data_IF_371246343520
#
_entry.id   IF_371246343520
#
_cell.length_a   1.000
_cell.length_b   1.000
_cell.length_c   1.000
_cell.angle_alpha   90.00
_cell.angle_beta   90.00
_cell.angle_gamma   90.00
#
_symmetry.space_group_name_H-M   'P 1'
#
loop_
_entity.id
_entity.type
_entity.pdbx_description
1 polymer ?
#
# COMPACT_ATOMS: atom_id res chain seq x y z
N UNK A 1 -18.10 -54.98 -8.93
CA UNK A 1 -17.51 -53.77 -9.52
C UNK A 1 -18.09 -52.67 -9.19
N UNK A 2 -17.88 -52.02 -7.87
CA UNK A 2 -18.81 -50.38 -8.10
C UNK A 2 -17.57 -49.66 -8.12
N UNK A 3 -18.35 -48.85 -8.91
CA UNK A 3 -17.66 -47.13 -9.69
C UNK A 3 -17.61 -46.03 -8.24
N UNK A 4 -16.75 -45.79 -7.62
CA UNK A 4 -17.08 -44.51 -6.47
C UNK A 4 -16.99 -43.48 -7.26
N UNK A 5 -18.31 -42.63 -7.42
CA UNK A 5 -18.58 -41.43 -7.99
C UNK A 5 -17.59 -40.56 -7.22
N UNK A 6 -16.12 -39.79 -7.91
CA UNK A 6 -15.48 -38.50 -7.49
C UNK A 6 -16.51 -37.84 -6.78
N UNK A 7 -16.61 -37.41 -6.01
CA UNK A 7 -17.70 -36.01 -4.92
C UNK A 7 -16.53 -34.43 -5.90
N UNK A 8 -16.95 -34.15 -6.65
CA UNK A 8 -16.63 -33.15 -7.19
C UNK A 8 -17.17 -31.78 -5.65
N UNK A 9 -16.14 -31.61 -5.07
CA UNK A 9 -15.72 -30.26 -4.26
C UNK A 9 -15.90 -29.10 -4.91
N UNK A 10 -17.03 -28.43 -5.07
CA UNK A 10 -17.00 -27.07 -5.77
C UNK A 10 -15.80 -26.36 -4.89
N UNK A 11 -14.91 -25.91 -5.96
CA UNK A 11 -13.59 -24.72 -5.49
C UNK A 11 -14.82 -23.63 -4.61
N UNK A 12 -14.44 -23.11 -3.80
CA UNK A 12 -14.74 -22.06 -3.22
C UNK A 12 -14.06 -20.75 -3.73
N UNK A 13 -15.17 -20.01 -4.67
CA UNK A 13 -14.77 -18.96 -5.35
C UNK A 13 -14.73 -17.73 -4.33
N UNK A 14 -13.11 -17.90 -4.10
CA UNK A 14 -12.92 -16.47 -3.15
C UNK A 14 -13.06 -15.22 -3.86
N UNK A 15 -14.29 -14.52 -3.72
CA UNK A 15 -14.47 -13.41 -4.58
C UNK A 15 -13.54 -12.47 -4.41
N UNK A 16 -12.25 -12.28 -5.17
CA UNK A 16 -11.35 -11.32 -5.46
C UNK A 16 -11.57 -10.00 -5.39
N UNK A 17 -11.29 -8.91 -4.43
CA UNK A 17 -11.54 -7.79 -4.51
C UNK A 17 -11.02 -7.27 -5.56
N UNK A 18 -11.62 -6.02 -6.77
CA UNK A 18 -12.10 -5.41 -7.62
C UNK A 18 -11.91 -3.98 -7.69
N UNK A 19 -12.34 -3.45 -6.30
CA UNK A 19 -12.09 -2.02 -6.40
C UNK A 19 -11.54 -1.54 -5.46
N UNK A 20 -10.33 -0.97 -5.50
CA UNK A 20 -10.21 -0.33 -4.29
C UNK A 20 -8.64 0.79 -4.52
N UNK A 21 -7.90 1.28 -3.78
CA UNK A 21 -6.74 2.10 -3.83
C UNK A 21 -5.60 1.36 -2.92
N UNK A 22 -4.71 0.79 -3.60
CA UNK A 22 -3.32 0.53 -3.04
C UNK A 22 -2.40 2.02 -2.83
N UNK A 23 -2.03 1.91 -1.16
CA UNK A 23 -1.22 2.87 -0.87
C UNK A 23 0.23 2.71 -0.74
N UNK A 24 1.18 3.30 -0.19
CA UNK A 24 2.20 3.13 0.22
C UNK A 24 2.88 4.57 0.76
N UNK A 25 3.42 5.11 2.19
CA UNK A 25 3.98 6.04 2.36
C UNK A 25 5.71 5.91 3.00
N UNK A 26 6.15 6.67 2.37
CA UNK A 26 7.88 6.72 2.63
C UNK A 26 7.52 8.09 4.04
N UNK A 27 8.20 7.55 5.01
CA UNK A 27 8.86 8.39 6.14
C UNK A 27 10.03 9.21 6.52
N UNK A 28 10.22 10.60 6.63
CA UNK A 28 11.08 11.25 6.33
C UNK A 28 12.14 10.89 7.93
N UNK A 29 11.33 10.40 9.29
CA UNK A 29 11.95 9.76 10.66
C UNK A 29 11.02 8.89 11.28
N UNK A 30 11.18 8.59 12.13
CA UNK A 30 10.50 7.58 12.71
C UNK A 30 8.87 8.07 13.12
N UNK A 31 8.81 9.31 13.26
CA UNK A 31 7.50 10.21 13.44
C UNK A 31 6.60 9.60 12.68
N UNK A 32 5.31 8.80 12.76
CA UNK A 32 4.11 8.17 11.74
C UNK A 32 4.16 9.53 11.05
N UNK A 33 3.58 10.80 11.50
CA UNK A 33 3.61 12.36 10.69
C UNK A 33 4.20 12.69 9.85
N UNK A 34 5.71 11.66 9.73
CA UNK A 34 6.78 12.86 8.73
C UNK A 34 6.72 12.12 7.62
N UNK A 35 5.62 12.22 6.89
CA UNK A 35 5.41 11.55 5.33
C UNK A 35 5.66 12.71 4.53
N UNK A 36 6.93 11.46 3.89
CA UNK A 36 7.67 12.43 2.62
C UNK A 36 7.42 12.35 1.28
N UNK A 37 7.09 11.08 1.37
CA UNK A 37 6.36 10.81 -0.12
C UNK A 37 4.98 9.69 -0.03
N UNK A 38 4.12 9.74 -1.19
CA UNK A 38 3.15 8.63 -1.00
C UNK A 38 2.85 8.29 -2.52
N UNK A 39 2.63 6.72 -2.69
CA UNK A 39 2.09 6.15 -3.89
C UNK A 39 0.92 5.95 -3.96
N UNK A 40 0.10 6.29 -4.86
CA UNK A 40 -1.72 5.51 -5.01
C UNK A 40 -1.65 4.56 -6.29
N UNK A 41 -2.23 3.71 -6.18
CA UNK A 41 -2.89 3.15 -7.58
C UNK A 41 -4.27 2.79 -6.96
N UNK A 42 -5.26 3.51 -8.03
CA UNK A 42 -6.56 3.00 -8.20
C UNK A 42 -6.92 1.85 -8.72
N UNK A 43 -7.95 0.61 -8.39
CA UNK A 43 -8.03 -0.19 -8.75
C UNK A 43 -9.78 -0.16 -9.01
N UNK A 44 -10.07 -0.05 -10.16
CA UNK A 44 -11.51 -0.24 -10.98
C UNK A 44 -11.91 -1.73 -11.39
N UNK A 45 -12.80 -2.68 -11.23
CA UNK A 45 -13.31 -3.80 -12.03
C UNK A 45 -12.14 -4.50 -11.98
N UNK A 46 -11.30 -4.88 -11.16
CA UNK A 46 -10.02 -5.54 -11.62
C UNK A 46 -8.88 -4.64 -12.30
N UNK A 47 -9.05 -3.59 -13.04
CA UNK A 47 -7.69 -3.20 -13.39
C UNK A 47 -7.56 -2.02 -13.28
N UNK A 48 -6.23 -1.23 -12.63
CA UNK A 48 -5.32 -0.56 -12.64
C UNK A 48 -5.98 0.39 -13.62
N UNK A 49 -6.70 2.02 -12.45
CA UNK A 49 -7.16 2.87 -13.59
C UNK A 49 -6.51 4.35 -13.58
N UNK A 50 -5.60 4.23 -12.35
CA UNK A 50 -5.16 5.15 -11.86
C UNK A 50 -3.71 5.03 -10.88
N UNK A 51 -2.99 6.20 -11.03
CA UNK A 51 -1.53 6.14 -10.69
C UNK A 51 -1.36 7.33 -10.15
N UNK A 52 -1.15 8.01 -8.84
CA UNK A 52 -0.39 8.87 -8.64
C UNK A 52 0.94 8.65 -7.47
N UNK A 53 1.54 9.85 -7.92
CA UNK A 53 2.78 10.00 -6.81
C UNK A 53 3.52 10.92 -6.80
N UNK A 54 3.45 11.70 -4.99
CA UNK A 54 3.88 12.60 -5.01
C UNK A 54 4.68 12.73 -3.88
N UNK A 55 5.75 13.79 -4.03
CA UNK A 55 6.74 14.03 -2.84
C UNK A 55 5.58 15.18 -1.76
N UNK A 56 5.93 15.04 -0.46
CA UNK A 56 5.31 16.05 0.72
C UNK A 56 6.56 16.05 1.46
N UNK A 57 6.13 17.46 1.98
CA UNK A 57 6.64 18.54 3.06
C UNK A 57 6.41 17.57 4.39
N UNK A 58 7.47 17.23 5.10
CA UNK A 58 7.18 16.05 6.12
C UNK A 58 7.46 16.95 7.34
N UNK A 59 6.49 17.00 8.33
CA UNK A 59 6.56 17.00 9.61
C UNK A 59 6.69 15.91 10.86
N UNK A 60 7.39 16.25 11.40
CA UNK A 60 8.96 17.40 11.91
C UNK A 60 9.51 17.34 10.70
N UNK A 61 10.26 18.05 9.98
CA UNK A 61 11.08 18.83 9.28
C UNK A 61 12.20 18.28 9.50
N UNK A 62 13.18 16.94 9.32
CA UNK A 62 14.04 16.03 9.31
C UNK A 62 14.18 14.89 9.03
N UNK A 63 15.35 14.33 8.37
CA UNK A 63 15.56 13.19 7.76
C UNK A 63 16.24 12.23 8.62
N UNK A 64 16.00 10.89 9.28
CA UNK A 64 16.64 10.31 10.24
C UNK A 64 17.71 9.27 8.62
N UNK A 65 18.73 8.67 9.00
CA UNK A 65 19.95 8.55 8.52
C UNK A 65 19.08 7.15 8.13
N UNK A 66 18.82 6.24 8.91
CA UNK A 66 17.68 5.15 8.49
C UNK A 66 16.98 5.57 7.71
N UNK A 67 15.56 6.50 7.60
CA UNK A 67 14.87 6.24 6.54
C UNK A 67 15.64 6.87 5.16
N UNK A 68 16.48 7.56 5.18
CA UNK A 68 16.92 7.86 3.66
C UNK A 68 17.93 6.83 3.34
N UNK A 69 18.25 5.66 3.84
CA UNK A 69 18.77 4.92 3.21
C UNK A 69 18.27 3.85 3.02
N UNK A 70 16.57 3.40 3.14
CA UNK A 70 15.93 2.80 2.99
C UNK A 70 15.39 3.52 1.66
N UNK A 71 14.94 4.49 1.78
CA UNK A 71 13.94 5.19 0.44
C UNK A 71 14.83 6.22 -0.15
N UNK A 72 15.81 6.17 0.02
CA UNK A 72 16.80 7.04 -0.59
C UNK A 72 16.71 9.03 -0.62
N UNK A 73 15.59 9.70 0.28
CA UNK A 73 14.89 10.44 -0.84
C UNK A 73 15.67 11.40 0.85
N UNK A 74 15.97 12.93 0.78
CA UNK A 74 16.52 13.77 1.40
C UNK A 74 15.86 15.04 1.53
N UNK A 75 16.10 15.74 2.76
CA UNK A 75 15.69 17.21 2.89
C UNK A 75 15.84 18.36 1.70
N UNK A 76 17.28 17.86 0.72
CA UNK A 76 17.36 18.62 -0.65
C UNK A 76 15.60 18.13 -1.51
N UNK A 77 15.35 17.09 -1.79
CA UNK A 77 14.75 16.38 -2.49
C UNK A 77 12.84 17.09 -2.05
N UNK A 78 12.61 17.01 -1.03
CA UNK A 78 11.59 17.41 -0.60
C UNK A 78 11.08 19.38 -0.21
N UNK A 79 12.36 19.96 -0.47
CA UNK A 79 12.27 21.45 0.34
C UNK A 79 11.16 22.21 -0.65
N UNK A 80 10.93 21.79 -1.99
CA UNK A 80 9.91 22.78 -2.28
C UNK A 80 8.31 21.77 -2.64
N UNK A 81 8.72 20.63 -1.80
CA UNK A 81 7.20 19.90 -2.16
C UNK A 81 6.12 20.68 -1.17
N UNK A 82 5.05 19.91 -2.13
CA UNK A 82 3.47 20.46 -1.14
C UNK A 82 3.39 19.77 -0.06
N UNK A 83 2.29 20.50 1.03
CA UNK A 83 2.30 20.26 2.08
C UNK A 83 1.31 18.84 2.28
N UNK A 84 0.95 18.34 2.77
CA UNK A 84 0.13 16.49 3.02
C UNK A 84 -1.34 17.10 2.97
N UNK A 85 -1.97 18.25 3.26
CA UNK A 85 -2.98 18.76 2.96
C UNK A 85 -3.49 19.12 1.20
N UNK A 86 -2.83 18.93 0.40
CA UNK A 86 -2.93 19.71 -0.55
C UNK A 86 -2.49 18.56 -1.59
N UNK A 87 -1.40 18.42 -0.87
CA UNK A 87 -1.51 16.45 -1.86
C UNK A 87 -2.86 15.19 -1.51
N UNK A 88 -3.37 14.98 -0.37
CA UNK A 88 -4.36 14.57 0.02
C UNK A 88 -5.30 14.96 -0.51
N UNK A 89 -5.86 15.90 -0.75
CA UNK A 89 -7.39 16.21 -1.67
C UNK A 89 -7.03 16.26 -2.98
N UNK A 90 -5.85 15.45 -3.34
CA UNK A 90 -5.73 15.16 -4.61
C UNK A 90 -5.86 13.37 -4.69
N UNK A 91 -5.45 12.94 -3.70
CA UNK A 91 -5.50 11.85 -3.22
C UNK A 91 -7.10 10.98 -3.38
N UNK A 92 -7.62 12.15 -2.38
CA UNK A 92 -9.18 11.68 -2.08
C UNK A 92 -10.39 11.99 -3.30
N UNK A 93 -9.71 12.66 -4.47
CA UNK A 93 -10.30 12.94 -5.63
C UNK A 93 -10.04 11.40 -6.17
N UNK A 94 -8.45 10.66 -6.07
CA UNK A 94 -8.29 9.26 -6.70
C UNK A 94 -9.05 8.48 -6.37
N UNK A 95 -9.04 8.29 -5.05
CA UNK A 95 -9.67 7.43 -4.37
C UNK A 95 -11.03 6.81 -4.06
N UNK A 96 -12.31 8.64 -4.48
CA UNK A 96 -13.66 8.30 -4.44
C UNK A 96 -14.35 7.27 -3.04
N UNK A 97 -13.72 7.47 -2.13
CA UNK A 97 -14.35 6.36 -0.90
C UNK A 97 -13.80 4.49 -1.00
N UNK A 98 -13.38 4.37 -2.12
CA UNK A 98 -12.73 3.13 -2.81
C UNK A 98 -11.78 2.88 -0.88
N UNK A 99 -12.06 1.47 -0.83
CA UNK A 99 -11.46 0.96 0.50
C UNK A 99 -9.33 1.29 0.37
N UNK A 100 -9.10 1.26 1.33
CA UNK A 100 -7.30 1.27 0.95
C UNK A 100 -6.53 -0.30 1.16
N UNK A 101 -5.73 -0.26 0.39
CA UNK A 101 -5.26 -1.58 0.72
C UNK A 101 -3.62 -1.27 0.52
N UNK A 102 -2.78 -1.80 2.23
CA UNK A 102 -1.80 -1.42 1.98
C UNK A 102 -0.77 -3.05 2.07
N UNK A 103 0.90 -2.78 1.65
CA UNK A 103 1.17 -4.31 2.65
C UNK A 103 2.09 -3.51 3.82
N UNK A 104 1.44 -4.07 5.28
CA UNK A 104 1.57 -4.05 6.09
C UNK A 104 0.95 -2.47 6.77
N UNK A 105 -0.42 -3.06 6.40
CA UNK A 105 -1.32 -1.91 6.53
C UNK A 105 -1.30 -0.88 7.57
N UNK A 106 -0.90 -1.34 9.24
CA UNK A 106 -0.57 -0.73 10.36
C UNK A 106 0.02 0.34 10.30
N UNK A 107 1.50 0.13 9.61
CA UNK A 107 2.33 0.95 9.23
C UNK A 107 1.95 2.68 8.57
N UNK A 108 1.08 1.92 7.36
CA UNK A 108 0.18 3.50 6.90
C UNK A 108 -0.70 3.99 6.92
N UNK A 109 -1.71 2.92 7.82
CA UNK A 109 -2.83 3.72 8.46
C UNK A 109 -2.27 4.69 9.90
N UNK A 110 -1.13 3.98 10.26
CA UNK A 110 -0.50 4.75 11.44
C UNK A 110 0.07 6.26 10.62
N UNK A 111 0.49 6.60 9.59
CA UNK A 111 1.02 7.51 9.19
C UNK A 111 -0.34 8.19 9.05
N UNK A 112 -0.96 7.85 7.99
CA UNK A 112 -2.25 8.32 8.08
C UNK A 112 -3.20 8.94 8.63
N UNK A 113 -3.47 8.37 10.20
CA UNK A 113 -3.79 8.66 10.81
C UNK A 113 -2.91 10.20 11.77
N UNK A 114 -2.13 9.60 12.00
CA UNK A 114 -1.18 10.85 12.39
C UNK A 114 -0.64 11.90 11.70
N UNK A 115 -0.79 12.24 10.59
CA UNK A 115 -0.36 13.33 9.49
C UNK A 115 -1.76 13.77 9.44
N UNK A 116 -3.01 13.36 9.54
CA UNK A 116 -4.44 13.66 10.02
C UNK A 116 -4.66 14.38 11.27
N UNK A 117 -4.32 13.95 12.45
CA UNK A 117 -3.79 14.25 13.62
C UNK A 117 -2.82 16.21 13.63
N UNK A 118 -1.97 15.83 13.26
CA UNK A 118 -0.97 16.79 12.62
C UNK A 118 -1.43 18.06 12.43
N UNK A 119 -2.27 18.07 11.07
CA UNK A 119 -2.96 18.73 10.24
C UNK A 119 -4.54 19.39 11.15
N UNK A 120 -4.67 18.75 12.24
CA UNK A 120 -6.24 19.26 12.79
C UNK A 120 -7.09 19.13 11.47
N UNK A 121 -6.88 17.37 10.83
CA UNK A 121 -8.15 17.36 9.64
C UNK A 121 -9.07 16.69 10.07
N UNK A 122 -9.83 15.84 9.92
CA UNK A 122 -10.81 15.66 10.01
C UNK A 122 -10.82 13.84 9.35
N UNK A 123 -10.49 12.89 10.38
CA UNK A 123 -9.83 11.54 9.97
C UNK A 123 -11.45 11.02 8.72
N UNK A 124 -11.58 10.74 7.93
CA UNK A 124 -12.37 9.21 7.56
C UNK A 124 -12.08 8.14 8.09
N UNK A 125 -13.13 7.39 8.53
CA UNK A 125 -13.08 6.12 8.94
C UNK A 125 -12.65 5.37 7.46
N UNK A 126 -11.52 5.25 7.14
CA UNK A 126 -10.92 4.36 5.68
C UNK A 126 -11.33 3.10 6.18
N UNK A 127 -11.24 2.04 5.55
CA UNK A 127 -11.38 1.21 5.44
C UNK A 127 -10.16 -0.04 4.78
N UNK A 128 -9.06 -0.43 5.86
CA UNK A 128 -7.68 -0.84 5.38
C UNK A 128 -8.06 -2.45 5.23
N UNK A 129 -7.40 -2.86 4.27
CA UNK A 129 -7.29 -3.90 4.37
C UNK A 129 -5.26 -4.15 4.22
N UNK A 130 -5.08 -5.80 3.90
CA UNK A 130 -3.81 -6.16 4.54
C UNK A 130 -3.48 -7.28 3.58
N UNK A 131 -2.10 -6.86 2.47
CA UNK A 131 -2.22 -7.92 1.49
C UNK A 131 -0.81 -8.74 2.10
N UNK A 132 0.24 -8.11 3.34
CA UNK A 132 1.33 -9.13 4.12
C UNK A 132 0.28 -10.05 5.16
N UNK A 133 -0.94 -9.83 5.36
CA UNK A 133 -1.89 -10.73 6.72
C UNK A 133 -2.28 -11.28 5.41
N UNK A 134 -2.68 -11.24 4.38
CA UNK A 134 -3.50 -12.20 3.42
C UNK A 134 -2.05 -13.05 2.64
N UNK A 135 -0.94 -12.53 2.44
CA UNK A 135 -0.24 -13.60 1.86
C UNK A 135 0.12 -14.69 3.62
N UNK A 136 0.06 -14.18 4.55
CA UNK A 136 0.98 -15.00 5.79
C UNK A 136 -0.27 -16.14 5.90
N UNK A 137 -1.57 -15.81 5.60
CA UNK A 137 -2.92 -16.53 6.05
C UNK A 137 -3.29 -17.87 4.64
N UNK A 138 -2.52 -17.23 3.25
CA UNK A 138 -2.86 -18.02 2.05
C UNK A 138 -1.75 -18.75 1.66
N UNK A 139 -0.82 -18.23 1.84
CA UNK A 139 0.66 -18.68 1.56
C UNK A 139 1.04 -19.25 2.82
N UNK A 140 1.36 -19.68 3.88
CA UNK A 140 1.64 -19.80 4.79
C UNK A 140 2.44 -21.82 4.54
N UNK A 141 3.54 -21.24 4.95
CA UNK A 141 4.97 -22.48 4.33
C UNK A 141 5.20 -22.69 3.05
N UNK A 142 4.27 -21.44 2.31
CA UNK A 142 4.68 -21.81 0.82
C UNK A 142 6.30 -20.52 0.54
N UNK A 143 5.75 -19.46 1.17
CA UNK A 143 7.10 -18.58 1.18
C UNK A 143 7.93 -18.26 2.31
N UNK A 144 9.24 -18.19 2.13
CA UNK A 144 10.80 -17.74 2.92
C UNK A 144 10.38 -16.66 3.72
N UNK A 145 9.66 -15.77 3.57
CA UNK A 145 8.90 -14.64 4.22
C UNK A 145 7.74 -13.93 3.67
N UNK A 146 7.08 -13.20 4.01
CA UNK A 146 6.20 -12.20 3.46
C UNK A 146 6.08 -10.63 3.15
N UNK A 147 7.68 -10.35 2.78
CA UNK A 147 7.85 -9.23 2.86
C UNK A 147 7.29 -9.02 1.31
N UNK A 148 7.54 -7.48 1.11
CA UNK A 148 6.66 -6.91 0.02
C UNK A 148 6.74 -7.76 -1.52
N UNK A 149 8.47 -7.65 -1.94
CA UNK A 149 8.82 -7.78 -2.64
C UNK A 149 8.68 -9.59 -3.03
N UNK A 150 8.84 -10.45 -2.05
CA UNK A 150 8.54 -11.41 -2.20
C UNK A 150 7.46 -12.41 -2.53
N UNK A 151 6.41 -11.41 -2.05
CA UNK A 151 4.98 -11.73 -2.42
C UNK A 151 4.62 -11.18 -3.42
N UNK A 152 5.37 -9.95 -4.30
CA UNK A 152 5.12 -9.05 -5.42
C UNK A 152 5.48 -10.73 -6.28
N UNK A 153 6.73 -11.09 -6.49
CA UNK A 153 7.56 -11.90 -7.55
C UNK A 153 6.44 -13.25 -7.25
N UNK A 154 5.81 -13.61 -6.63
CA UNK A 154 5.13 -15.04 -6.54
C UNK A 154 3.85 -14.50 -7.38
N UNK A 155 3.21 -13.32 -6.96
CA UNK A 155 2.11 -13.25 -7.91
C UNK A 155 2.35 -12.73 -9.31
N UNK A 156 3.99 -13.04 -9.58
CA UNK A 156 4.41 -12.64 -11.05
C UNK A 156 4.53 -11.62 -11.33
N UNK A 157 4.42 -10.20 -10.47
CA UNK A 157 5.33 -8.82 -10.27
C UNK A 157 6.72 -8.42 -10.46
N UNK A 158 7.47 -7.96 -10.95
CA UNK A 158 8.76 -7.67 -10.45
C UNK A 158 8.93 -6.62 -9.84
N UNK A 159 8.93 -6.10 -9.16
CA UNK A 159 9.29 -5.21 -8.30
C UNK A 159 10.94 -4.59 -8.26
N UNK A 160 11.37 -3.67 -9.56
CA UNK A 160 12.88 -3.47 -9.24
C UNK A 160 12.98 -2.09 -8.69
N UNK A 161 11.95 -1.52 -8.27
CA UNK A 161 12.33 0.22 -7.34
C UNK A 161 11.75 -0.42 -6.05
N UNK A 162 12.13 -1.36 -4.76
CA UNK A 162 11.34 -1.08 -3.93
C UNK A 162 12.03 -0.12 -3.03
N UNK A 163 11.00 0.48 -1.95
CA UNK A 163 10.97 1.47 -1.74
C UNK A 163 10.56 3.39 -2.57
N UNK A 164 10.32 2.92 -3.56
CA UNK A 164 9.77 3.78 -3.99
C UNK A 164 7.79 3.89 -3.68
N UNK A 165 7.46 4.72 -2.53
CA UNK A 165 6.45 4.27 -2.58
C UNK A 165 5.16 4.38 -3.81
N UNK A 166 5.04 4.58 -4.72
CA UNK A 166 4.73 4.35 -6.10
C UNK A 166 4.73 2.68 -6.75
N UNK A 167 6.16 2.66 -6.38
CA UNK A 167 6.41 1.22 -6.74
C UNK A 167 5.67 0.35 -6.20
N UNK A 168 5.76 0.45 -4.84
CA UNK A 168 5.41 -0.51 -3.62
C UNK A 168 4.12 -0.15 -3.52
N UNK A 169 3.25 0.48 -4.04
CA UNK A 169 1.56 0.55 -4.33
C UNK A 169 1.41 -0.42 -5.20
N UNK A 170 2.07 -0.25 -6.58
CA UNK A 170 2.26 -0.71 -7.56
C UNK A 170 1.88 -2.04 -7.33
N UNK A 171 3.18 -2.99 -6.97
CA UNK A 171 3.74 -3.94 -5.93
C UNK A 171 2.03 -4.42 -5.08
N UNK A 172 1.79 -3.65 -3.98
CA UNK A 172 0.87 -4.05 -3.11
C UNK A 172 -0.71 -4.16 -3.55
N UNK A 173 -0.58 -3.51 -5.16
CA UNK A 173 -2.25 -3.42 -6.34
C UNK A 173 -2.00 -5.08 -6.71
N UNK A 174 -0.49 -5.41 -7.19
CA UNK A 174 -0.67 -6.87 -8.13
C UNK A 174 -1.11 -7.85 -6.76
N UNK A 175 -0.42 -7.78 -5.95
CA UNK A 175 -0.60 -8.43 -4.61
C UNK A 175 -2.32 -8.98 -4.41
N UNK A 176 -2.76 -7.29 -4.28
CA UNK A 176 -4.34 -7.73 -3.91
C UNK A 176 -4.98 -8.45 -4.69
N UNK A 177 -4.51 -8.17 -5.92
CA UNK A 177 -6.06 -8.82 -6.75
C UNK A 177 -5.67 -10.41 -6.85
N UNK A 178 -4.66 -11.00 -6.54
CA UNK A 178 -4.22 -12.22 -6.65
C UNK A 178 -4.51 -12.73 -4.68
N UNK A 179 -4.64 -11.99 -3.94
CA UNK A 179 -5.00 -12.38 -2.44
C UNK A 179 -6.07 -11.69 -1.59
N UNK A 180 -6.69 -10.66 -2.14
CA UNK A 180 -7.82 -9.99 -1.92
C UNK A 180 -8.59 -10.57 -2.25
#
# INVERSE_FOLDING_TARGET
MLFLEGKHVPALQTQTMKNFAAIDFETANQCHSSVCSVGVVGVRNGTVTDKFYSLIYPHPYFFSYWNTRVHGLTLEDVADAPEFPDVWSQVETLIEGLPLVAHNCQFDESCLRAVFEKYVMDYPEYEFYCTCRASRRKLKGVLPNHQLHTVAAYCGYDLTKHHNALADAEACAAIALELL
#
